data_IF_281763087089
#
_entry.id   IF_281763087089
#
_cell.length_a   1.000
_cell.length_b   1.000
_cell.length_c   1.000
_cell.angle_alpha   90.00
_cell.angle_beta   90.00
_cell.angle_gamma   90.00
#
_symmetry.space_group_name_H-M   'P 1'
#
loop_
_entity.id
_entity.type
_entity.pdbx_description
1 polymer ?
#
# COMPACT_ATOMS: atom_id res chain seq x y z
N UNK A 1 -16.34 -70.42 -1.66
CA UNK A 1 -17.16 -70.10 -2.86
C UNK A 1 -17.80 -68.50 -2.72
N UNK A 2 -16.75 -67.43 -2.76
CA UNK A 2 -15.39 -67.74 -4.07
C UNK A 2 -16.21 -67.40 -4.93
N UNK A 3 -16.24 -65.95 -5.07
CA UNK A 3 -16.45 -65.33 -6.23
C UNK A 3 -17.45 -64.03 -6.02
N UNK A 4 -16.82 -62.83 -6.36
CA UNK A 4 -16.21 -62.48 -7.43
C UNK A 4 -15.90 -61.20 -6.85
N UNK A 5 -14.12 -60.81 -5.95
CA UNK A 5 -13.65 -59.26 -5.14
C UNK A 5 -12.79 -58.84 -6.56
N UNK A 6 -12.66 -60.01 -7.72
CA UNK A 6 -11.79 -58.94 -8.46
C UNK A 6 -12.48 -57.98 -9.83
N UNK A 7 -13.91 -57.79 -9.80
CA UNK A 7 -14.63 -57.76 -11.02
C UNK A 7 -14.42 -55.62 -10.29
N UNK A 8 -14.51 -55.57 -9.11
CA UNK A 8 -14.93 -54.10 -9.15
C UNK A 8 -13.40 -53.08 -8.89
N UNK A 9 -12.47 -53.53 -8.41
CA UNK A 9 -11.72 -52.96 -8.50
C UNK A 9 -10.87 -52.81 -9.58
N UNK A 10 -11.05 -53.46 -10.81
CA UNK A 10 -10.77 -52.97 -12.25
C UNK A 10 -11.05 -52.21 -12.85
N UNK A 11 -12.43 -51.40 -12.49
CA UNK A 11 -13.14 -50.46 -13.13
C UNK A 11 -12.70 -48.91 -13.05
N UNK A 12 -12.19 -48.86 -11.38
CA UNK A 12 -11.80 -47.17 -10.84
C UNK A 12 -10.58 -46.65 -11.03
N UNK A 13 -9.41 -47.88 -11.84
CA UNK A 13 -8.18 -47.22 -12.08
C UNK A 13 -8.44 -46.50 -13.60
N UNK A 14 -9.24 -46.92 -14.56
CA UNK A 14 -8.89 -46.29 -16.10
C UNK A 14 -9.95 -45.33 -16.27
N UNK A 15 -10.63 -44.77 -15.32
CA UNK A 15 -11.14 -43.02 -15.78
C UNK A 15 -10.37 -42.11 -14.80
N UNK A 16 -8.92 -42.02 -14.69
CA UNK A 16 -7.89 -40.81 -14.41
C UNK A 16 -7.10 -40.58 -15.29
N UNK A 17 -7.49 -40.79 -16.56
CA UNK A 17 -6.31 -39.84 -17.81
C UNK A 17 -7.58 -39.44 -18.87
N UNK A 18 -8.01 -38.28 -18.31
CA UNK A 18 -8.69 -37.27 -19.12
C UNK A 18 -8.46 -35.90 -19.06
N UNK A 19 -6.76 -36.06 -19.47
CA UNK A 19 -6.23 -34.49 -19.93
C UNK A 19 -7.00 -33.69 -20.77
N UNK A 20 -7.55 -32.59 -19.73
CA UNK A 20 -8.38 -31.87 -20.49
C UNK A 20 -7.45 -30.68 -21.10
N UNK A 21 -7.08 -30.85 -22.69
CA UNK A 21 -6.35 -29.89 -23.57
C UNK A 21 -6.18 -28.88 -23.47
N UNK A 22 -4.53 -28.70 -22.88
CA UNK A 22 -4.09 -27.31 -22.69
C UNK A 22 -3.83 -26.35 -23.84
N UNK A 23 -4.32 -25.49 -23.97
CA UNK A 23 -4.18 -23.83 -24.70
C UNK A 23 -3.17 -23.73 -24.20
N UNK A 24 -2.22 -23.71 -25.21
CA UNK A 24 -0.94 -23.35 -24.94
C UNK A 24 -1.00 -21.70 -25.42
N UNK A 25 -0.95 -20.56 -24.52
CA UNK A 25 -0.21 -19.47 -24.13
C UNK A 25 0.70 -19.15 -24.35
N UNK A 26 1.64 -18.42 -24.98
CA UNK A 26 2.85 -18.02 -25.08
C UNK A 26 3.78 -18.28 -24.63
N UNK A 27 3.19 -18.28 -22.79
CA UNK A 27 4.34 -18.10 -21.90
C UNK A 27 3.55 -19.24 -20.49
N UNK A 28 3.22 -19.81 -20.45
CA UNK A 28 2.70 -20.59 -19.57
C UNK A 28 2.71 -20.61 -18.13
N UNK A 29 1.95 -19.74 -17.86
CA UNK A 29 1.93 -19.03 -15.99
C UNK A 29 0.21 -18.87 -15.77
N UNK A 30 -0.21 -19.85 -14.86
CA UNK A 30 -1.55 -19.72 -14.44
C UNK A 30 -1.93 -18.36 -13.94
N UNK A 31 -3.28 -17.78 -14.36
CA UNK A 31 -3.84 -16.55 -14.08
C UNK A 31 -3.72 -16.19 -12.80
N UNK A 32 -3.93 -17.08 -11.69
CA UNK A 32 -4.40 -16.80 -10.13
C UNK A 32 -3.23 -16.34 -9.43
N UNK A 33 -1.48 -15.93 -10.60
CA UNK A 33 -0.61 -14.94 -9.76
C UNK A 33 -0.81 -13.74 -9.90
N UNK A 34 -1.82 -12.96 -10.38
CA UNK A 34 -1.98 -11.82 -11.03
C UNK A 34 -2.15 -10.38 -9.83
N UNK A 35 -2.51 -11.49 -8.79
CA UNK A 35 -3.00 -9.96 -7.53
C UNK A 35 -2.08 -9.20 -6.72
N UNK A 36 -0.57 -9.71 -6.85
CA UNK A 36 0.01 -9.34 -5.46
C UNK A 36 1.50 -8.79 -6.60
N UNK A 37 1.78 -7.67 -7.22
CA UNK A 37 2.97 -7.32 -7.25
C UNK A 37 3.57 -6.51 -8.54
N UNK A 38 4.16 -5.82 -8.88
CA UNK A 38 4.61 -5.35 -10.41
C UNK A 38 5.98 -6.12 -10.06
N UNK A 39 6.33 -7.14 -11.38
CA UNK A 39 7.42 -7.68 -11.52
C UNK A 39 8.74 -6.41 -12.16
N UNK A 40 9.37 -6.09 -11.37
CA UNK A 40 10.86 -5.31 -11.15
C UNK A 40 12.01 -6.34 -12.53
N UNK A 41 11.88 -6.25 -13.79
CA UNK A 41 12.58 -7.11 -14.72
C UNK A 41 13.96 -6.16 -14.49
N UNK A 42 14.93 -6.86 -13.89
CA UNK A 42 16.47 -6.40 -14.03
C UNK A 42 16.64 -6.83 -15.11
N UNK A 43 17.92 -5.70 -16.01
CA UNK A 43 18.45 -5.88 -17.17
C UNK A 43 19.50 -7.27 -17.73
N UNK A 44 18.70 -8.38 -16.78
CA UNK A 44 19.56 -9.70 -16.77
C UNK A 44 18.56 -10.82 -17.54
N UNK A 45 17.17 -10.28 -17.32
CA UNK A 45 16.19 -11.36 -17.19
C UNK A 45 15.84 -12.13 -16.20
N UNK A 46 16.08 -11.65 -15.16
CA UNK A 46 15.79 -12.74 -14.09
C UNK A 46 14.44 -11.63 -13.02
N UNK A 47 13.36 -12.17 -13.59
CA UNK A 47 12.53 -11.92 -12.52
C UNK A 47 12.10 -11.99 -10.96
N UNK A 48 12.85 -11.70 -10.60
CA UNK A 48 12.57 -11.83 -8.87
C UNK A 48 11.09 -11.25 -8.16
N UNK A 49 10.61 -12.06 -7.94
CA UNK A 49 9.39 -12.20 -7.29
C UNK A 49 9.83 -11.16 -5.79
N UNK A 50 10.03 -10.56 -5.82
CA UNK A 50 10.09 -10.19 -4.52
C UNK A 50 8.57 -10.17 -3.53
N UNK A 51 8.64 -11.41 -3.05
CA UNK A 51 7.48 -11.22 -2.34
C UNK A 51 7.52 -10.50 -1.11
N UNK A 52 6.21 -9.66 -1.20
CA UNK A 52 6.51 -8.66 0.24
C UNK A 52 5.68 -9.32 1.26
N UNK A 53 6.88 -9.33 2.28
CA UNK A 53 6.16 -9.91 3.46
C UNK A 53 5.54 -8.97 4.64
N UNK A 54 4.94 -9.33 5.19
CA UNK A 54 3.96 -8.53 5.77
C UNK A 54 3.65 -9.60 7.37
N UNK A 55 3.39 -8.48 8.47
CA UNK A 55 3.61 -8.60 9.64
C UNK A 55 2.20 -7.90 10.59
N UNK A 56 1.19 -7.94 11.40
CA UNK A 56 -0.06 -7.77 11.40
C UNK A 56 0.25 -8.10 13.23
N UNK A 57 -0.80 -6.81 13.94
CA UNK A 57 -0.81 -7.07 15.15
C UNK A 57 -2.02 -6.12 15.49
N UNK A 58 -3.11 -6.58 16.45
CA UNK A 58 -4.07 -5.78 16.69
C UNK A 58 -3.80 -4.67 17.55
N UNK A 59 -4.17 -3.57 17.28
CA UNK A 59 -3.55 -2.12 18.16
C UNK A 59 -5.17 -1.15 18.53
N UNK A 60 -5.04 -1.01 19.87
CA UNK A 60 -6.08 -0.20 20.60
C UNK A 60 -5.93 0.95 20.68
N UNK A 61 -6.74 1.98 19.95
CA UNK A 61 -6.74 3.07 20.33
C UNK A 61 -6.98 3.72 21.41
N UNK A 62 -6.30 4.91 22.26
CA UNK A 62 -6.91 5.34 23.24
C UNK A 62 -7.39 7.10 22.89
N UNK A 63 -8.50 7.09 23.05
CA UNK A 63 -8.81 8.58 22.60
C UNK A 63 -9.01 9.74 24.18
N UNK A 64 -8.19 10.71 24.38
CA UNK A 64 -8.90 11.46 25.46
C UNK A 64 -9.70 12.68 24.91
N UNK A 65 -10.84 12.56 25.74
CA UNK A 65 -11.80 13.94 25.75
C UNK A 65 -11.36 14.56 26.81
N UNK A 66 -11.16 15.88 26.46
CA UNK A 66 -10.87 17.23 27.43
C UNK A 66 -12.11 18.30 27.50
N UNK A 67 -12.33 18.87 28.33
CA UNK A 67 -13.11 20.12 28.16
C UNK A 67 -12.26 21.14 27.16
N UNK A 68 -12.92 21.77 25.78
CA UNK A 68 -12.46 22.65 25.00
C UNK A 68 -12.17 24.17 25.77
N UNK A 69 -10.85 24.76 25.50
CA UNK A 69 -10.55 25.88 25.95
C UNK A 69 -10.84 27.56 24.87
N UNK A 70 -11.80 26.92 24.15
CA UNK A 70 -12.49 28.03 23.41
C UNK A 70 -14.02 27.87 23.40
N UNK A 71 -14.54 28.79 23.26
CA UNK A 71 -16.21 29.14 23.05
C UNK A 71 -16.90 28.33 21.96
N UNK A 72 -16.04 28.09 20.70
CA UNK A 72 -16.71 27.42 19.86
C UNK A 72 -16.11 26.03 19.96
N UNK A 73 -15.53 25.47 20.75
CA UNK A 73 -15.46 23.84 20.72
C UNK A 73 -15.74 23.58 22.24
N UNK A 74 -16.74 23.07 22.65
CA UNK A 74 -17.09 22.46 24.12
C UNK A 74 -15.85 21.48 24.89
N UNK A 75 -15.77 20.47 23.71
CA UNK A 75 -14.66 19.31 23.41
C UNK A 75 -13.54 19.55 22.71
N UNK A 76 -12.59 18.94 23.49
CA UNK A 76 -11.05 18.72 22.47
C UNK A 76 -10.73 17.14 22.63
N UNK A 77 -10.13 16.81 21.39
CA UNK A 77 -10.28 14.99 21.15
C UNK A 77 -8.85 15.05 20.83
N UNK A 78 -7.56 13.89 21.17
CA UNK A 78 -6.93 13.60 21.26
C UNK A 78 -6.42 12.12 21.09
N UNK A 79 -5.49 11.41 20.71
CA UNK A 79 -5.22 9.89 20.69
C UNK A 79 -4.27 10.11 21.53
N UNK A 80 -3.80 9.45 22.34
CA UNK A 80 -2.85 9.77 23.45
C UNK A 80 -2.36 8.28 23.83
N UNK A 81 -2.60 7.80 23.32
CA UNK A 81 -2.25 6.13 24.09
C UNK A 81 -2.32 4.76 22.67
N UNK A 82 -2.06 3.89 22.87
CA UNK A 82 -2.01 2.66 22.17
C UNK A 82 -1.86 1.28 22.99
N UNK A 83 -2.50 0.46 22.46
CA UNK A 83 -2.63 -0.73 23.09
C UNK A 83 -2.28 -1.91 22.57
N UNK A 84 -1.40 -2.71 22.63
CA UNK A 84 -1.06 -3.40 21.20
C UNK A 84 -1.39 -4.85 22.05
N UNK A 85 -2.24 -5.79 21.45
CA UNK A 85 -2.88 -6.88 21.49
C UNK A 85 -4.21 -6.48 22.22
N UNK A 86 -5.08 -5.25 22.05
CA UNK A 86 -6.02 -5.08 22.77
C UNK A 86 -7.46 -5.93 21.87
N UNK A 87 -8.05 -6.25 22.80
CA UNK A 87 -9.23 -6.84 22.36
C UNK A 87 -10.56 -5.74 21.70
N UNK A 88 -11.77 -6.08 20.83
CA UNK A 88 -12.24 -5.17 19.97
C UNK A 88 -12.75 -4.40 21.70
N UNK A 89 -13.24 -3.20 20.98
CA UNK A 89 -13.89 -2.65 21.86
C UNK A 89 -14.37 -1.04 21.10
N UNK A 90 -15.95 -0.67 21.37
CA UNK A 90 -16.70 0.56 21.00
C UNK A 90 -16.41 1.63 22.04
N UNK A 91 -15.91 2.47 22.25
CA UNK A 91 -15.96 3.82 23.33
C UNK A 91 -15.60 3.45 24.47
N UNK A 92 -15.16 2.28 24.72
CA UNK A 92 -15.20 1.58 26.52
C UNK A 92 -14.18 2.95 27.40
N UNK A 93 -15.01 3.27 28.00
CA UNK A 93 -14.21 4.01 29.12
C UNK A 93 -13.46 3.52 30.04
N UNK A 94 -12.08 4.12 29.56
CA UNK A 94 -10.83 3.39 30.44
C UNK A 94 -10.74 4.36 31.55
N UNK A 95 -10.65 5.30 31.90
CA UNK A 95 -10.23 6.08 33.31
C UNK A 95 -10.69 7.63 32.64
N UNK A 96 -11.19 8.58 34.01
CA UNK A 96 -12.06 9.41 34.18
C UNK A 96 -11.23 10.22 35.17
N UNK A 97 -10.68 11.69 34.87
CA UNK A 97 -10.16 12.49 35.80
C UNK A 97 -10.56 13.90 35.34
N UNK A 98 -11.90 13.85 36.71
CA UNK A 98 -12.28 14.82 36.66
C UNK A 98 -13.33 15.10 35.15
N UNK A 99 -13.14 16.13 34.21
CA UNK A 99 -14.22 16.39 33.14
C UNK A 99 -13.16 15.53 31.76
N UNK A 100 -12.23 15.40 32.19
CA UNK A 100 -11.00 14.56 30.86
C UNK A 100 -11.40 12.88 31.06
N UNK A 101 -11.62 12.47 29.85
CA UNK A 101 -12.38 10.94 29.95
C UNK A 101 -11.23 10.15 29.40
N UNK A 102 -10.90 9.07 28.93
CA UNK A 102 -9.89 8.39 28.01
C UNK A 102 -10.90 7.36 27.83
N UNK A 103 -10.93 6.79 26.65
CA UNK A 103 -11.78 6.05 26.08
C UNK A 103 -10.89 4.93 24.99
N UNK A 104 -10.83 4.03 25.40
CA UNK A 104 -11.03 2.78 24.29
C UNK A 104 -11.72 2.96 23.31
N UNK A 105 -11.49 3.69 21.84
CA UNK A 105 -11.90 4.02 21.51
C UNK A 105 -12.42 2.91 19.89
N UNK A 106 -12.12 2.23 20.08
CA UNK A 106 -11.64 0.93 18.95
C UNK A 106 -10.35 0.70 18.68
N UNK A 107 -10.08 -0.76 18.31
CA UNK A 107 -9.10 -1.72 17.58
C UNK A 107 -8.94 -1.43 16.28
N UNK A 108 -7.76 -1.52 15.80
CA UNK A 108 -7.67 -1.56 14.51
C UNK A 108 -6.32 -2.63 14.24
N UNK A 109 -6.33 -3.31 12.91
CA UNK A 109 -5.02 -3.63 12.87
C UNK A 109 -4.25 -3.39 12.05
N UNK A 110 -2.80 -2.79 12.78
CA UNK A 110 -1.79 -2.28 12.14
C UNK A 110 -0.88 -3.16 11.47
N UNK A 111 -0.30 -3.08 10.27
CA UNK A 111 0.16 -3.98 9.24
C UNK A 111 1.48 -3.03 9.25
N UNK A 112 2.54 -4.02 8.81
CA UNK A 112 4.23 -3.75 8.33
C UNK A 112 4.28 -4.63 6.49
N UNK A 113 4.48 -3.65 6.12
CA UNK A 113 4.97 -4.41 5.00
C UNK A 113 6.70 -4.30 4.73
N UNK A 114 7.52 -4.93 3.77
CA UNK A 114 8.88 -4.85 3.55
C UNK A 114 8.75 -4.14 2.79
N UNK A 115 7.99 -3.49 1.96
CA UNK A 115 8.51 -2.06 0.90
C UNK A 115 8.35 -1.41 1.31
N UNK A 116 7.90 -1.25 2.86
CA UNK A 116 7.99 0.42 3.04
C UNK A 116 9.04 0.60 4.89
N UNK A 117 10.11 -0.17 4.76
CA UNK A 117 10.53 -0.41 5.88
C UNK A 117 11.79 0.85 5.84
N UNK A 118 11.64 1.61 4.92
CA UNK A 118 12.66 3.06 4.76
C UNK A 118 11.96 4.17 5.51
N UNK A 119 10.06 3.68 5.27
CA UNK A 119 9.32 4.57 5.85
C UNK A 119 9.47 4.03 8.31
N UNK A 120 9.52 3.34 8.26
CA UNK A 120 9.75 3.20 9.66
C UNK A 120 11.11 3.29 10.06
N UNK A 121 12.12 3.44 9.81
CA UNK A 121 13.45 3.68 9.53
C UNK A 121 13.60 4.98 10.07
N UNK A 122 12.90 5.99 9.46
CA UNK A 122 12.49 7.06 9.54
C UNK A 122 12.21 8.08 11.13
N UNK A 123 10.99 7.02 11.14
CA UNK A 123 9.80 7.07 12.51
C UNK A 123 10.58 6.29 13.35
N UNK A 124 11.56 5.78 13.42
CA UNK A 124 12.55 4.98 14.25
C UNK A 124 13.88 5.69 15.06
N UNK A 125 14.36 6.88 13.69
CA UNK A 125 15.23 7.63 13.82
C UNK A 125 14.36 9.41 15.00
N UNK A 126 13.48 8.87 14.84
CA UNK A 126 13.08 10.29 15.71
C UNK A 126 12.81 10.21 17.01
N UNK A 127 13.08 11.60 17.14
CA UNK A 127 13.37 11.65 18.88
C UNK A 127 12.82 11.11 20.01
N UNK A 128 11.46 10.85 20.08
CA UNK A 128 10.51 10.15 20.62
C UNK A 128 9.72 9.57 19.18
N UNK A 129 9.86 8.05 19.04
CA UNK A 129 9.24 7.18 18.31
C UNK A 129 7.84 7.12 18.34
N UNK A 130 7.14 7.45 17.37
CA UNK A 130 5.58 7.09 17.14
C UNK A 130 4.84 7.19 15.96
N UNK A 131 3.71 6.14 16.52
CA UNK A 131 2.81 6.07 15.15
C UNK A 131 1.71 7.43 14.73
N UNK A 132 1.38 7.22 13.77
CA UNK A 132 0.41 8.30 12.69
C UNK A 132 -0.77 7.77 13.47
N UNK A 133 -1.86 8.12 14.04
CA UNK A 133 -3.32 7.74 14.14
C UNK A 133 -4.31 8.72 13.57
N UNK A 134 -4.51 7.77 12.05
CA UNK A 134 -5.34 8.54 11.87
C UNK A 134 -6.70 8.92 12.12
N UNK A 135 -7.61 9.59 12.19
CA UNK A 135 -9.17 9.57 12.59
C UNK A 135 -9.83 10.62 11.50
N UNK A 136 -11.09 10.06 11.52
CA UNK A 136 -12.12 10.20 10.52
C UNK A 136 -13.32 11.14 11.32
N UNK A 137 -13.55 11.80 10.29
CA UNK A 137 -15.23 12.49 11.06
C UNK A 137 -16.06 12.27 10.41
N UNK A 138 -16.87 11.31 10.90
CA UNK A 138 -18.71 11.15 9.86
C UNK A 138 -19.84 12.02 10.12
N UNK A 139 -19.98 12.10 9.17
CA UNK A 139 -20.73 13.40 8.78
C UNK A 139 -22.25 13.68 9.75
N UNK A 140 -22.54 12.12 9.70
CA UNK A 140 -24.00 10.99 10.95
C UNK A 140 -23.28 11.16 12.48
N UNK A 141 -22.00 11.44 12.67
CA UNK A 141 -21.25 11.02 13.87
C UNK A 141 -22.23 11.57 15.48
N UNK A 142 -22.22 10.77 16.08
CA UNK A 142 -22.89 11.42 17.38
C UNK A 142 -22.14 12.62 17.98
N UNK A 143 -22.56 13.46 18.47
CA UNK A 143 -21.78 14.84 19.27
C UNK A 143 -20.72 14.49 20.14
N UNK A 144 -21.26 13.11 20.92
CA UNK A 144 -20.92 12.64 22.50
C UNK A 144 -19.25 11.62 21.74
N UNK A 145 -19.27 11.28 20.51
CA UNK A 145 -18.03 10.37 19.84
C UNK A 145 -17.98 10.59 18.55
N UNK A 146 -17.71 11.60 17.87
CA UNK A 146 -17.64 12.06 16.51
C UNK A 146 -16.40 11.26 15.88
N UNK A 147 -15.62 10.66 15.98
CA UNK A 147 -14.68 10.20 15.30
C UNK A 147 -14.37 8.44 15.66
N UNK A 148 -13.80 8.11 13.92
CA UNK A 148 -14.09 6.81 13.67
C UNK A 148 -12.44 6.42 13.61
N UNK A 149 -11.80 5.07 13.67
CA UNK A 149 -9.98 5.05 13.73
C UNK A 149 -10.61 4.71 12.00
N UNK A 150 -9.65 5.23 11.19
CA UNK A 150 -9.66 5.64 10.07
C UNK A 150 -8.25 4.10 9.62
N UNK A 151 -7.43 4.45 10.41
CA UNK A 151 -5.73 3.49 10.64
C UNK A 151 -4.92 4.13 11.39
N UNK A 152 -3.84 3.19 11.90
CA UNK A 152 -2.52 3.18 12.64
C UNK A 152 -1.48 3.14 11.73
N UNK A 153 -0.86 4.12 10.94
CA UNK A 153 0.47 3.36 10.36
C UNK A 153 1.96 3.71 11.39
N UNK A 154 3.04 2.86 10.76
CA UNK A 154 4.15 3.32 11.61
C UNK A 154 5.03 3.75 10.36
N UNK A 155 4.68 3.87 8.95
CA UNK A 155 4.86 4.14 7.94
C UNK A 155 5.16 6.21 8.32
N UNK A 156 6.00 6.73 8.30
CA UNK A 156 6.11 8.52 8.48
C UNK A 156 5.92 9.03 7.27
N UNK A 157 6.03 8.38 5.78
CA UNK A 157 5.69 9.10 4.63
C UNK A 157 4.36 8.99 4.90
N UNK A 158 3.46 8.17 4.55
CA UNK A 158 2.02 7.60 5.00
C UNK A 158 1.27 8.38 5.67
N UNK A 159 1.97 8.72 7.18
CA UNK A 159 1.32 9.10 8.17
C UNK A 159 1.35 10.56 7.26
N UNK A 160 2.51 10.90 6.94
CA UNK A 160 2.57 12.70 6.67
C UNK A 160 1.91 12.88 5.75
N UNK A 161 1.33 12.00 4.39
CA UNK A 161 0.71 12.36 3.42
C UNK A 161 -0.83 12.65 4.05
N UNK A 162 -1.39 12.07 5.29
CA UNK A 162 -2.95 12.16 5.66
C UNK A 162 -2.81 13.68 6.75
N UNK A 163 -1.37 14.09 7.19
CA UNK A 163 -1.18 15.16 7.79
C UNK A 163 -1.55 15.86 7.43
N UNK A 164 -0.93 16.24 6.05
CA UNK A 164 -1.14 17.61 5.30
C UNK A 164 -2.34 17.46 4.24
N UNK A 165 -2.96 16.80 4.22
CA UNK A 165 -4.50 16.49 3.52
C UNK A 165 -5.64 17.63 4.49
N UNK A 166 -5.63 17.62 5.69
CA UNK A 166 -6.37 18.71 6.20
C UNK A 166 -7.74 17.97 5.98
N UNK A 167 -8.32 16.87 5.63
CA UNK A 167 -9.43 16.12 6.08
C UNK A 167 -9.59 15.85 7.11
N UNK A 168 -8.40 14.99 7.66
CA UNK A 168 -8.41 13.77 8.39
C UNK A 168 -7.71 14.58 10.15
N UNK A 169 -8.21 14.09 11.38
CA UNK A 169 -7.47 14.68 12.22
C UNK A 169 -6.80 13.51 12.70
N UNK A 170 -5.13 13.59 12.26
CA UNK A 170 -3.70 12.68 12.43
C UNK A 170 -3.14 13.37 13.61
N UNK A 171 -2.97 12.43 14.67
CA UNK A 171 -2.25 12.47 15.87
C UNK A 171 -1.04 11.47 16.04
N UNK A 172 0.23 12.45 16.78
CA UNK A 172 0.93 11.53 16.58
C UNK A 172 1.67 10.50 18.39
N UNK A 173 1.11 9.45 18.17
CA UNK A 173 1.08 8.95 19.47
C UNK A 173 2.17 8.04 19.80
N UNK A 174 3.14 8.56 20.91
CA UNK A 174 4.40 7.87 21.12
C UNK A 174 4.25 6.26 21.30
N UNK A 175 4.93 5.44 20.78
CA UNK A 175 5.14 4.21 20.76
C UNK A 175 5.64 3.79 22.16
N UNK A 176 5.11 2.12 22.62
CA UNK A 176 5.26 2.13 23.97
C UNK A 176 6.53 1.38 23.55
N UNK A 177 7.40 0.53 24.70
CA UNK A 177 8.99 -0.61 24.13
C UNK A 177 8.53 -1.45 23.28
N UNK A 178 7.62 -2.23 23.74
CA UNK A 178 7.11 -3.33 22.95
C UNK A 178 6.80 -3.30 21.57
N UNK A 179 6.08 -2.10 21.00
CA UNK A 179 6.35 -1.89 19.93
C UNK A 179 7.05 -1.45 18.75
N UNK A 180 7.97 -0.33 19.69
CA UNK A 180 9.34 -0.28 19.22
C UNK A 180 9.97 -1.63 18.56
N UNK A 181 10.36 -2.02 19.72
CA UNK A 181 11.10 -3.35 19.36
C UNK A 181 10.67 -4.24 18.25
N UNK A 182 8.90 -4.74 18.33
CA UNK A 182 8.42 -5.33 17.46
C UNK A 182 9.20 -4.65 15.97
N UNK A 183 8.97 -3.28 15.89
CA UNK A 183 8.74 -2.29 14.32
C UNK A 183 10.46 -2.57 13.93
N UNK A 184 11.09 -2.74 14.89
CA UNK A 184 13.18 -2.73 15.21
C UNK A 184 12.66 -4.06 14.82
N UNK A 185 12.95 -4.89 14.85
CA UNK A 185 12.86 -6.59 14.79
C UNK A 185 12.46 -6.87 12.86
N UNK A 186 11.08 -6.34 12.70
CA UNK A 186 10.54 -6.39 11.40
C UNK A 186 11.42 -5.55 10.26
N UNK A 187 12.11 -4.24 10.51
CA UNK A 187 12.76 -3.40 9.89
C UNK A 187 14.47 -4.47 9.87
N UNK A 188 14.81 -4.85 10.69
CA UNK A 188 15.94 -5.60 10.58
C UNK A 188 16.03 -7.00 9.97
N UNK A 189 15.36 -7.52 10.13
CA UNK A 189 15.03 -8.81 9.41
C UNK A 189 14.40 -8.63 7.62
N UNK A 190 13.85 -7.30 6.98
CA UNK A 190 13.59 -7.26 5.81
C UNK A 190 13.74 -6.01 5.17
N UNK A 191 14.36 -5.23 5.96
CA UNK A 191 15.04 -3.87 4.92
C UNK A 191 16.21 -4.19 4.20
N UNK A 192 15.93 -3.66 3.20
CA UNK A 192 17.06 -3.81 1.92
C UNK A 192 17.40 -2.20 1.21
N UNK A 193 18.78 -2.09 1.42
CA UNK A 193 19.14 -0.60 0.89
C UNK A 193 18.65 -0.18 -0.89
N UNK A 194 17.74 0.11 -1.10
CA UNK A 194 17.38 0.28 -2.42
C UNK A 194 18.29 1.44 -3.13
N UNK A 195 19.53 1.43 -3.62
CA UNK A 195 20.11 2.65 -4.03
C UNK A 195 19.23 3.43 -4.94
N UNK A 196 18.96 4.56 -4.69
CA UNK A 196 18.08 5.72 -5.59
C UNK A 196 18.69 5.65 -7.00
N UNK A 197 18.64 4.69 -8.34
CA UNK A 197 18.51 4.73 -9.39
C UNK A 197 17.31 6.01 -9.97
N UNK A 198 18.27 7.30 -10.21
CA UNK A 198 17.55 8.05 -11.49
C UNK A 198 17.52 7.97 -12.46
N UNK A 199 16.35 7.65 -13.07
CA UNK A 199 15.56 7.54 -14.09
C UNK A 199 16.55 8.39 -14.93
N UNK A 200 17.54 7.76 -15.89
CA UNK A 200 18.39 8.68 -17.10
C UNK A 200 17.24 8.84 -18.53
N UNK A 201 16.97 10.66 -18.70
CA UNK A 201 15.90 10.42 -19.27
C UNK A 201 16.45 10.05 -20.78
N UNK A 202 15.99 9.52 -21.22
CA UNK A 202 16.20 8.99 -22.83
C UNK A 202 16.48 10.02 -23.74
N UNK A 203 17.73 9.86 -23.99
CA UNK A 203 18.19 11.56 -24.98
C UNK A 203 17.57 10.97 -26.54
N UNK A 204 16.40 11.47 -26.88
CA UNK A 204 15.72 11.34 -27.94
C UNK A 204 16.40 12.60 -29.12
N UNK A 205 17.38 11.80 -30.03
CA UNK A 205 17.74 12.69 -31.24
C UNK A 205 17.14 14.25 -31.41
N UNK A 206 17.73 15.22 -30.84
CA UNK A 206 16.82 16.29 -31.72
C UNK A 206 17.57 16.66 -32.89
N UNK A 207 18.60 16.26 -33.25
CA UNK A 207 18.82 16.74 -34.78
C UNK A 207 18.47 15.99 -35.74
N UNK A 208 17.62 14.70 -35.51
CA UNK A 208 16.73 14.63 -36.77
C UNK A 208 15.44 15.72 -37.57
N UNK A 209 16.24 16.57 -38.54
CA UNK A 209 15.22 16.94 -39.37
C UNK A 209 14.21 15.95 -39.85
N UNK A 210 13.16 16.30 -39.32
CA UNK A 210 11.76 15.57 -39.52
C UNK A 210 10.96 16.27 -40.51
N UNK A 211 11.13 16.16 -41.89
CA UNK A 211 10.67 16.93 -42.68
C UNK A 211 9.06 16.07 -43.11
N UNK A 212 8.06 16.11 -42.28
CA UNK A 212 6.67 15.93 -42.13
C UNK A 212 6.60 13.58 -41.83
N UNK A 213 5.87 14.03 -41.10
CA UNK A 213 5.82 12.49 -40.70
C UNK A 213 5.08 11.62 -42.09
N UNK A 214 5.84 10.79 -42.47
CA UNK A 214 4.96 9.76 -43.69
C UNK A 214 5.74 10.00 -45.06
N UNK A 215 5.01 9.24 -45.58
CA UNK A 215 5.33 9.33 -47.33
C UNK A 215 4.82 10.49 -47.89
N UNK A 216 6.43 11.47 -48.43
CA UNK A 216 6.11 12.53 -48.90
C UNK A 216 4.98 12.43 -50.16
N UNK A 217 4.57 11.83 -50.68
CA UNK A 217 3.38 11.74 -51.72
C UNK A 217 1.88 12.04 -51.12
N UNK A 218 1.73 11.43 -50.38
CA UNK A 218 0.54 11.56 -49.67
C UNK A 218 0.53 12.98 -48.44
N UNK A 219 -0.20 14.02 -49.25
CA UNK A 219 -0.93 15.02 -48.24
C UNK A 219 -1.19 14.39 -46.64
N UNK A 220 -1.23 14.81 -45.78
CA UNK A 220 -1.52 14.17 -45.18
C UNK A 220 -2.03 15.45 -43.70
N UNK A 221 -3.15 15.62 -42.98
CA UNK A 221 -3.78 16.47 -42.65
C UNK A 221 -3.18 16.99 -41.41
N UNK A 222 -1.58 16.23 -40.56
CA UNK A 222 -1.16 16.36 -39.31
C UNK A 222 0.17 17.20 -40.36
N UNK A 223 0.45 17.54 -41.69
CA UNK A 223 1.71 18.45 -41.76
C UNK A 223 1.65 19.77 -42.37
N UNK A 224 0.96 20.12 -41.69
CA UNK A 224 0.52 22.02 -41.60
C UNK A 224 1.96 22.67 -42.09
N UNK A 225 2.91 22.37 -42.03
CA UNK A 225 3.98 23.07 -41.90
C UNK A 225 5.15 22.57 -43.13
N UNK A 226 5.56 21.77 -44.44
CA UNK A 226 6.47 21.41 -44.89
C UNK A 226 7.57 22.62 -45.17
N UNK A 227 8.67 22.72 -45.02
CA UNK A 227 9.61 23.87 -45.28
C UNK A 227 9.66 23.46 -46.83
N UNK A 228 9.58 24.28 -47.56
CA UNK A 228 9.71 24.65 -48.90
C UNK A 228 10.81 24.40 -49.96
N UNK A 229 11.58 24.39 -49.16
CA UNK A 229 13.20 23.61 -49.47
C UNK A 229 13.02 21.83 -49.63
N UNK A 230 12.57 20.80 -49.04
CA UNK A 230 12.18 19.29 -48.61
C UNK A 230 11.45 19.38 -50.32
N UNK A 231 10.85 19.84 -51.07
CA UNK A 231 10.32 19.97 -52.25
C UNK A 231 10.99 19.72 -53.31
N UNK A 232 12.15 20.50 -53.20
CA UNK A 232 13.20 21.21 -54.59
C UNK A 232 13.93 19.87 -54.71
N UNK A 233 14.52 18.82 -53.52
CA UNK A 233 15.42 17.91 -53.69
C UNK A 233 15.01 16.88 -54.04
N UNK A 234 13.59 16.42 -53.69
CA UNK A 234 12.82 14.99 -54.65
C UNK A 234 12.48 15.22 -56.67
N UNK A 235 12.70 16.37 -57.20
CA UNK A 235 12.74 16.45 -58.25
C UNK A 235 13.52 15.99 -59.23
N UNK A 236 14.94 15.78 -58.70
CA UNK A 236 16.40 15.26 -59.60
C UNK A 236 16.69 13.67 -59.53
#
# INVERSE_FOLDING_TARGET
>A
MEVDILSVALRQVLEMTRIPSIFVGPLGVPRHIWSNGVPKCTKQGECTFMTVVRDTMPMGVVIRRTPGVTRWAKWSWRAVALLPGAGPADWRELRREGEAVEYHAGTVTLELHSSDTDGYRVTLMSRTPSLYVVLDQEADAPTDMPYNIKMVTANAYEGQGYAESGSNLVELVPMPLTLIRWVHEFVEAHHVEEAFVKRKRDKKRVDLHEDGKGDARIRQTADVFRAPRSIRENNQ
#
